data_IF_187939601085
#
_entry.id   IF_187939601085
#
_cell.length_a   1.000
_cell.length_b   1.000
_cell.length_c   1.000
_cell.angle_alpha   90.00
_cell.angle_beta   90.00
_cell.angle_gamma   90.00
#
_symmetry.space_group_name_H-M   'P 1'
#
loop_
_entity.id
_entity.type
_entity.pdbx_description
1 polymer ?
#
# COMPACT_ATOMS: atom_id res chain seq x y z
N UNK A 1 -7.90 2.39 -9.89
CA UNK A 1 -6.47 2.68 -9.15
C UNK A 1 -5.50 3.06 -10.00
N UNK A 2 -5.62 2.87 -11.31
CA UNK A 2 -4.61 3.69 -11.86
C UNK A 2 -4.39 5.34 -11.68
N UNK A 3 -5.77 5.54 -12.79
CA UNK A 3 -6.01 6.92 -12.53
C UNK A 3 -5.97 7.78 -11.53
N UNK A 4 -6.44 6.95 -10.28
CA UNK A 4 -6.08 7.31 -8.74
C UNK A 4 -5.11 8.00 -8.00
N UNK A 5 -3.89 6.83 -8.79
CA UNK A 5 -3.07 6.99 -8.71
C UNK A 5 -2.03 8.09 -9.48
N UNK A 6 -2.43 8.39 -10.48
CA UNK A 6 -1.61 9.33 -11.37
C UNK A 6 -2.40 10.54 -11.04
N UNK A 7 -3.43 10.92 -10.29
CA UNK A 7 -4.03 12.04 -9.70
C UNK A 7 -3.32 12.63 -8.64
N UNK A 8 -3.06 11.48 -7.62
CA UNK A 8 -2.38 11.74 -6.56
C UNK A 8 -0.98 12.27 -6.33
N UNK A 9 -0.06 11.32 -7.73
CA UNK A 9 0.69 11.86 -7.70
C UNK A 9 1.35 13.44 -8.89
N UNK A 10 0.60 13.37 -9.18
CA UNK A 10 0.23 15.11 -10.21
C UNK A 10 -0.13 15.60 -8.95
N UNK A 11 -1.00 15.31 -8.18
CA UNK A 11 -1.27 16.19 -6.88
C UNK A 11 -0.25 17.01 -5.79
N UNK A 12 0.86 15.47 -5.84
CA UNK A 12 2.08 15.59 -4.93
C UNK A 12 3.06 16.42 -5.48
N UNK A 13 2.57 16.22 -7.30
CA UNK A 13 4.03 17.57 -7.92
C UNK A 13 3.58 18.86 -7.75
N UNK A 14 2.05 19.32 -7.88
CA UNK A 14 2.02 20.52 -8.17
C UNK A 14 1.64 21.32 -6.25
N UNK A 15 1.38 20.57 -5.63
CA UNK A 15 0.72 21.05 -4.27
C UNK A 15 1.89 20.53 -3.25
N UNK A 16 3.11 21.42 -2.70
CA UNK A 16 3.49 21.31 -1.79
C UNK A 16 3.08 20.92 -0.30
N UNK A 17 2.01 21.85 -0.29
CA UNK A 17 1.09 21.28 1.31
C UNK A 17 0.59 19.94 1.34
N UNK A 18 0.13 19.22 -0.22
CA UNK A 18 -0.48 17.96 -0.55
C UNK A 18 0.83 17.06 0.03
N UNK A 19 1.96 16.99 -0.61
CA UNK A 19 3.53 16.36 -0.14
C UNK A 19 3.83 16.29 0.87
N UNK A 20 3.79 17.50 1.12
CA UNK A 20 4.36 17.56 3.19
C UNK A 20 2.95 16.51 3.84
N UNK A 21 1.94 16.87 3.70
CA UNK A 21 1.14 15.77 4.38
C UNK A 21 1.14 14.29 4.43
N UNK A 22 1.85 14.11 2.69
CA UNK A 22 1.81 12.83 2.01
C UNK A 22 2.92 12.55 3.20
N UNK A 23 3.91 13.28 3.34
CA UNK A 23 5.23 12.31 3.86
C UNK A 23 4.65 12.43 5.49
N UNK A 24 4.49 13.53 6.20
CA UNK A 24 3.81 13.37 7.59
C UNK A 24 2.82 11.51 7.73
N UNK A 25 1.74 11.43 7.02
CA UNK A 25 1.09 10.65 6.78
C UNK A 25 1.72 9.20 6.54
N UNK A 26 3.20 9.03 5.76
CA UNK A 26 4.06 7.84 5.84
C UNK A 26 4.69 7.67 6.91
N UNK A 27 4.73 8.92 7.72
CA UNK A 27 5.56 8.38 9.39
C UNK A 27 4.56 8.02 10.07
N UNK A 28 3.36 8.52 10.02
CA UNK A 28 2.52 7.98 10.73
C UNK A 28 1.86 6.32 10.55
N UNK A 29 2.06 5.84 9.42
CA UNK A 29 1.62 4.87 8.79
C UNK A 29 2.93 3.78 9.60
N UNK A 30 4.57 4.39 9.18
CA UNK A 30 5.78 3.62 10.27
C UNK A 30 5.65 2.97 11.23
N UNK A 31 5.05 4.32 12.10
CA UNK A 31 5.08 4.80 13.34
C UNK A 31 3.56 3.80 14.01
N UNK A 32 2.90 3.28 13.27
CA UNK A 32 1.70 2.22 14.02
C UNK A 32 0.51 2.94 13.86
N UNK A 33 0.16 4.32 13.31
CA UNK A 33 -1.12 4.87 13.58
C UNK A 33 -1.98 3.83 13.03
N UNK A 34 -3.07 3.54 14.05
CA UNK A 34 -4.71 2.73 13.73
C UNK A 34 -4.95 3.21 12.71
N UNK A 35 -5.32 4.39 12.57
CA UNK A 35 -6.14 5.38 11.33
C UNK A 35 -5.51 4.84 10.09
N UNK A 36 -4.06 5.34 9.97
CA UNK A 36 -3.41 5.35 8.43
C UNK A 36 -3.60 3.83 8.69
N UNK A 37 -3.33 3.13 9.13
CA UNK A 37 -2.89 1.54 9.66
C UNK A 37 -4.26 0.90 8.20
N UNK A 38 -5.53 1.78 8.89
CA UNK A 38 -6.93 0.84 8.31
C UNK A 38 -7.15 1.22 7.33
N UNK A 39 -6.80 2.91 6.73
CA UNK A 39 -6.97 3.18 5.29
C UNK A 39 -5.70 2.56 4.34
N UNK A 40 -5.03 2.58 4.96
CA UNK A 40 -3.42 1.46 3.90
C UNK A 40 -4.04 0.20 3.70
N UNK A 41 -4.87 -0.79 4.54
CA UNK A 41 -5.21 -1.81 4.74
C UNK A 41 -6.29 -2.19 3.58
N UNK A 42 -7.49 -0.89 3.75
CA UNK A 42 -8.39 -0.75 2.62
C UNK A 42 -7.74 -0.75 1.28
N UNK A 43 -6.65 0.12 1.02
CA UNK A 43 -6.37 0.34 0.02
C UNK A 43 -5.58 -0.72 -0.89
N UNK A 44 -4.66 -1.34 -0.06
CA UNK A 44 -3.96 -2.74 -0.77
C UNK A 44 -5.52 -4.07 -0.71
N UNK A 45 -6.67 -4.07 0.31
CA UNK A 45 -7.69 -4.68 -0.42
C UNK A 45 -8.37 -4.70 -1.68
N UNK A 46 -8.48 -3.27 -2.04
CA UNK A 46 -9.03 -2.46 -3.52
C UNK A 46 -8.30 -3.29 -4.36
N UNK A 47 -6.41 -3.09 -4.53
CA UNK A 47 -5.60 -3.06 -5.33
C UNK A 47 -5.74 -4.68 -5.30
N UNK A 48 -5.31 -5.45 -4.45
CA UNK A 48 -5.42 -7.31 -4.60
C UNK A 48 -6.78 -7.13 -5.12
N UNK A 49 -7.54 -7.32 -4.49
CA UNK A 49 -9.51 -7.46 -5.94
C UNK A 49 -9.19 -7.68 -7.44
N UNK A 50 -8.21 -6.28 -6.90
CA UNK A 50 -8.32 -6.01 -9.13
C UNK A 50 -7.09 -6.74 -9.57
N UNK A 51 -5.76 -7.08 -8.82
CA UNK A 51 -5.07 -8.49 -9.33
C UNK A 51 -5.23 -9.78 -9.41
N UNK A 52 -6.41 -9.98 -8.61
CA UNK A 52 -6.96 -11.47 -8.34
C UNK A 52 -7.93 -11.30 -9.95
N UNK A 53 -8.94 -10.33 -9.78
CA UNK A 53 -9.74 -10.04 -11.53
C UNK A 53 -9.03 -10.55 -12.53
N UNK A 54 -7.16 -10.12 -12.53
CA UNK A 54 -6.58 -10.40 -13.73
C UNK A 54 -5.95 -11.80 -13.34
N UNK A 55 -5.75 -12.58 -12.57
CA UNK A 55 -5.57 -13.70 -12.09
C UNK A 55 -6.26 -14.73 -12.37
N UNK A 56 -7.67 -14.19 -12.26
CA UNK A 56 -8.97 -15.30 -12.60
C UNK A 56 -8.91 -15.25 -14.08
N UNK A 57 -8.63 -14.26 -14.55
CA UNK A 57 -8.96 -14.34 -16.27
C UNK A 57 -7.24 -15.14 -16.63
N UNK A 58 -6.42 -15.13 -15.96
CA UNK A 58 -5.32 -15.91 -16.39
C UNK A 58 -5.26 -17.40 -16.36
N UNK A 59 -6.31 -17.90 -15.43
CA UNK A 59 -6.36 -19.14 -14.74
C UNK A 59 -5.17 -19.29 -13.68
N UNK A 60 -4.49 -18.72 -13.21
CA UNK A 60 -3.54 -18.59 -11.70
C UNK A 60 -4.43 -19.24 -11.09
N UNK A 61 -3.41 -19.72 -10.25
CA UNK A 61 -3.85 -20.62 -8.95
C UNK A 61 -4.08 -19.76 -7.59
N UNK A 62 -3.33 -18.76 -7.81
CA UNK A 62 -2.51 -17.74 -6.17
C UNK A 62 -4.24 -17.18 -6.47
N UNK A 63 -4.38 -17.02 -4.83
CA UNK A 63 -5.25 -16.55 -3.97
C UNK A 63 -5.21 -15.44 -3.19
N UNK A 64 -5.88 -14.51 -2.67
CA UNK A 64 -5.14 -14.05 -1.89
C UNK A 64 -4.77 -14.55 -0.29
N UNK A 65 -5.30 -15.75 0.28
CA UNK A 65 -4.75 -16.57 0.68
C UNK A 65 -3.14 -16.33 0.75
N UNK A 66 -2.56 -16.33 -0.25
CA UNK A 66 -1.24 -16.54 -1.22
C UNK A 66 0.07 -15.54 -0.69
N UNK A 67 -0.88 -14.32 -0.83
CA UNK A 67 -0.49 -13.14 -0.70
C UNK A 67 0.45 -12.70 0.70
N UNK A 68 1.70 -12.72 0.41
CA UNK A 68 2.78 -12.11 1.40
C UNK A 68 3.51 -10.98 1.28
N UNK A 69 3.07 -9.85 1.72
CA UNK A 69 3.42 -8.80 1.06
C UNK A 69 4.71 -8.55 1.96
N UNK A 70 5.11 -7.53 1.31
CA UNK A 70 6.79 -6.72 2.00
C UNK A 70 6.47 -6.60 3.40
N UNK A 71 5.43 -5.73 3.70
CA UNK A 71 4.93 -5.14 5.05
C UNK A 71 4.97 -6.44 6.33
N UNK A 72 5.11 -8.07 5.65
CA UNK A 72 4.88 -8.71 6.49
C UNK A 72 6.07 -9.37 7.41
N UNK A 73 7.33 -8.62 6.51
CA UNK A 73 8.79 -8.79 7.40
C UNK A 73 8.99 -7.30 7.87
N UNK A 74 8.22 -6.24 8.00
CA UNK A 74 8.62 -4.91 9.13
C UNK A 74 9.27 -5.44 10.02
N UNK A 75 8.72 -6.31 10.87
CA UNK A 75 9.29 -7.11 12.37
C UNK A 75 10.66 -7.15 12.66
N UNK A 76 10.59 -8.15 11.36
CA UNK A 76 12.02 -9.22 11.38
C UNK A 76 13.44 -8.45 10.95
N UNK A 77 12.89 -7.06 9.86
CA UNK A 77 13.64 -6.16 9.40
C UNK A 77 14.90 -5.95 10.89
N UNK A 78 14.44 -5.57 11.72
CA UNK A 78 15.35 -4.91 12.74
C UNK A 78 16.37 -5.76 13.32
N UNK A 79 16.03 -7.49 13.00
CA UNK A 79 16.86 -8.41 13.53
C UNK A 79 18.04 -9.30 12.52
N UNK A 80 17.79 -8.75 11.17
CA UNK A 80 18.34 -8.97 10.13
C UNK A 80 20.18 -8.08 10.25
N UNK A 81 19.51 -6.95 10.78
CA UNK A 81 20.78 -5.75 10.61
C UNK A 81 21.65 -5.84 11.37
N UNK A 82 21.33 -6.53 12.78
CA UNK A 82 22.11 -6.49 13.86
C UNK A 82 23.80 -7.24 14.25
#
# INVERSE_FOLDING_TARGET
LEVFYRAAKKRFDESPEFADRARELVVKLQAGDPDCLRLWTRFNEISLSHCQKVYDRLGVKLSMADVMGESAYNDDLAQVVA
#
